data_IF_046283873512
#
_entry.id   IF_046283873512
#
_cell.length_a   1.000
_cell.length_b   1.000
_cell.length_c   1.000
_cell.angle_alpha   90.00
_cell.angle_beta   90.00
_cell.angle_gamma   90.00
#
_symmetry.space_group_name_H-M   'P 1'
#
loop_
_entity.id
_entity.type
_entity.pdbx_description
1 polymer ?
#
# COMPACT_ATOMS: atom_id res chain seq x y z
N UNK A 1 2.04 6.17 25.83
CA UNK A 1 3.09 5.77 24.81
C UNK A 1 2.84 7.50 24.17
N UNK A 2 4.32 7.57 24.38
CA UNK A 2 4.78 9.66 23.65
C UNK A 2 4.41 9.61 22.55
N UNK A 3 3.77 10.35 21.70
CA UNK A 3 3.45 10.44 20.38
C UNK A 3 4.44 9.98 19.52
N UNK A 4 6.43 10.49 20.17
CA UNK A 4 7.08 10.26 19.59
C UNK A 4 7.06 8.75 18.63
N UNK A 5 7.16 8.08 19.94
CA UNK A 5 7.06 6.34 19.17
C UNK A 5 6.41 6.16 18.46
N UNK A 6 5.25 6.35 18.02
CA UNK A 6 4.49 6.67 16.94
C UNK A 6 4.97 6.58 15.78
N UNK A 7 5.41 7.95 15.51
CA UNK A 7 5.86 8.59 14.61
C UNK A 7 7.03 7.75 13.82
N UNK A 8 7.94 7.29 14.69
CA UNK A 8 9.41 6.32 14.25
C UNK A 8 8.91 4.78 13.94
N UNK A 9 7.38 4.63 14.38
CA UNK A 9 6.96 2.74 14.19
C UNK A 9 5.49 3.09 13.24
N UNK A 10 5.49 4.30 12.06
CA UNK A 10 4.09 3.66 11.29
C UNK A 10 3.52 2.55 11.55
N UNK A 11 4.32 1.46 11.44
CA UNK A 11 3.31 0.40 11.12
C UNK A 11 2.55 -0.05 12.35
N UNK A 12 2.76 0.84 13.74
CA UNK A 12 1.25 0.72 14.34
C UNK A 12 0.22 1.05 14.56
N UNK A 13 -0.36 0.94 14.88
CA UNK A 13 -2.61 1.85 15.16
C UNK A 13 -1.57 3.38 15.62
N UNK A 14 -2.08 4.34 14.73
CA UNK A 14 -1.53 5.58 15.22
C UNK A 14 -2.63 6.45 15.71
N UNK A 15 -4.04 6.24 15.86
CA UNK A 15 -5.32 7.03 16.09
C UNK A 15 -5.55 6.26 17.69
N UNK A 16 -6.98 6.63 17.84
CA UNK A 16 -7.53 6.52 19.02
C UNK A 16 -8.42 6.22 18.62
N UNK A 17 -9.49 5.02 19.74
CA UNK A 17 -10.82 5.26 19.21
C UNK A 17 -11.86 6.03 19.49
N UNK A 18 -11.26 7.05 20.57
CA UNK A 18 -11.58 8.66 20.20
C UNK A 18 -11.66 9.48 19.37
N UNK A 19 -11.12 9.37 18.46
CA UNK A 19 -10.67 10.38 17.42
C UNK A 19 -12.29 10.75 16.60
N UNK A 20 -12.72 12.10 15.94
CA UNK A 20 -13.47 12.78 15.33
C UNK A 20 -13.73 11.52 14.31
N UNK A 21 -13.10 11.84 12.87
CA UNK A 21 -13.28 11.39 11.49
C UNK A 21 -11.87 10.90 11.04
N UNK A 22 -11.82 9.62 11.26
CA UNK A 22 -10.30 8.90 11.26
C UNK A 22 -10.72 7.27 10.28
N UNK A 23 -9.70 7.18 9.72
CA UNK A 23 -9.18 6.45 9.14
C UNK A 23 -7.55 5.29 8.98
N UNK A 24 -7.88 4.01 9.69
CA UNK A 24 -6.17 3.61 9.54
C UNK A 24 -7.09 1.85 9.14
N UNK A 25 -6.32 1.84 7.74
CA UNK A 25 -5.96 0.52 7.33
C UNK A 25 -4.87 -0.36 6.89
N UNK A 26 -4.51 -1.50 7.03
CA UNK A 26 -3.20 -2.13 6.43
C UNK A 26 -3.81 -2.95 5.45
N UNK A 27 -3.07 -2.68 4.05
CA UNK A 27 -2.72 -3.61 3.07
C UNK A 27 -1.79 -4.44 2.95
N UNK A 28 -2.46 -5.94 2.78
CA UNK A 28 -1.70 -7.19 2.58
C UNK A 28 -1.99 -7.23 0.81
N UNK A 29 -1.26 -7.58 0.60
CA UNK A 29 -1.23 -7.97 -0.52
C UNK A 29 -0.51 -9.59 -1.01
N UNK A 30 -0.76 -10.65 -1.29
CA UNK A 30 -0.05 -11.60 -1.24
C UNK A 30 -0.41 -12.76 -2.37
N UNK A 31 0.57 -12.90 -3.17
CA UNK A 31 0.50 -14.07 -3.82
C UNK A 31 0.87 -14.80 -4.09
N UNK A 32 0.22 -15.92 -4.48
CA UNK A 32 1.25 -17.56 -4.70
C UNK A 32 2.36 -17.97 -5.29
N UNK A 33 3.02 -19.15 -5.35
CA UNK A 33 3.85 -19.57 -5.85
C UNK A 33 3.99 -19.51 -7.58
N UNK A 34 2.53 -19.55 -7.88
CA UNK A 34 2.32 -19.60 -8.93
C UNK A 34 1.80 -18.96 -9.64
N UNK A 35 1.33 -17.59 -9.28
CA UNK A 35 0.73 -16.50 -9.16
C UNK A 35 -0.79 -16.62 -9.90
N UNK A 36 -1.78 -17.86 -9.37
CA UNK A 36 -2.66 -17.95 -9.62
C UNK A 36 -3.73 -17.61 -8.95
N UNK A 37 -3.52 -17.35 -7.33
CA UNK A 37 -4.02 -16.69 -6.19
C UNK A 37 -3.17 -15.34 -5.89
N UNK A 38 -4.23 -13.97 -6.53
CA UNK A 38 -3.57 -13.09 -6.01
C UNK A 38 -4.73 -12.39 -5.00
N UNK A 39 -4.50 -12.53 -3.55
CA UNK A 39 -5.64 -11.83 -2.77
C UNK A 39 -4.98 -10.71 -2.04
N UNK A 40 -5.89 -9.58 -1.79
CA UNK A 40 -5.66 -8.66 -0.94
C UNK A 40 -6.16 -8.89 0.73
N UNK A 41 -5.82 -8.26 1.94
CA UNK A 41 -6.46 -8.59 3.17
C UNK A 41 -6.16 -6.97 3.53
N UNK A 42 -7.19 -6.27 3.98
CA UNK A 42 -7.30 -4.36 4.37
C UNK A 42 -7.86 -4.94 5.94
N UNK A 43 -7.20 -5.17 7.07
CA UNK A 43 -8.02 -4.98 7.81
C UNK A 43 -8.08 -3.78 8.55
N UNK A 44 -9.19 -2.88 8.69
CA UNK A 44 -9.24 -1.80 9.03
C UNK A 44 -10.11 -1.23 10.23
N UNK A 45 -9.82 0.36 10.34
CA UNK A 45 -10.70 0.53 11.60
C UNK A 45 -11.49 2.20 10.99
N UNK A 46 -12.37 2.55 11.12
CA UNK A 46 -13.07 3.94 10.27
C UNK A 46 -13.88 4.40 11.57
N UNK A 47 -13.79 5.42 12.12
CA UNK A 47 -14.49 6.78 13.08
C UNK A 47 -15.33 7.77 12.57
N UNK A 48 -16.38 7.71 12.70
CA UNK A 48 -17.04 9.15 12.23
C UNK A 48 -17.92 9.54 13.46
N UNK A 49 -17.45 10.07 14.48
CA UNK A 49 -18.00 10.78 15.88
C UNK A 49 -19.19 11.64 15.70
N UNK A 50 -19.06 12.20 14.72
CA UNK A 50 -20.26 13.04 14.29
C UNK A 50 -21.45 12.18 14.38
N UNK A 51 -21.76 11.43 13.47
CA UNK A 51 -22.42 10.30 13.03
C UNK A 51 -22.73 8.90 13.61
N UNK A 52 -22.24 8.93 14.47
CA UNK A 52 -22.24 8.04 15.93
C UNK A 52 -21.45 6.35 15.42
N UNK A 53 -20.72 6.50 13.72
CA UNK A 53 -20.34 5.25 13.28
C UNK A 53 -18.71 4.96 13.68
N UNK A 54 -18.75 3.53 14.21
CA UNK A 54 -17.52 3.05 14.55
C UNK A 54 -17.47 1.82 13.65
N UNK A 55 -16.74 1.63 12.81
CA UNK A 55 -16.57 0.18 12.13
C UNK A 55 -15.01 -0.45 12.16
N UNK A 56 -14.82 -1.69 12.26
CA UNK A 56 -13.66 -2.33 12.58
C UNK A 56 -13.71 -3.56 11.41
N UNK A 57 -13.30 -3.58 10.54
CA UNK A 57 -13.64 -4.94 9.44
C UNK A 57 -12.44 -5.15 8.75
N UNK A 58 -12.55 -6.00 7.85
CA UNK A 58 -11.96 -6.56 7.26
C UNK A 58 -11.48 -6.82 5.60
N UNK A 59 -11.14 -5.92 4.84
CA UNK A 59 -11.64 -5.75 3.47
C UNK A 59 -11.08 -6.78 2.34
N UNK A 60 -11.61 -7.79 2.07
CA UNK A 60 -10.78 -8.69 1.30
C UNK A 60 -10.89 -8.53 -0.07
N UNK A 61 -10.01 -9.08 -0.81
CA UNK A 61 -10.01 -8.79 -2.42
C UNK A 61 -9.70 -10.12 -3.01
N UNK A 62 -10.15 -10.50 -3.85
CA UNK A 62 -9.47 -11.79 -5.06
C UNK A 62 -9.17 -11.15 -6.03
N UNK A 63 -7.94 -10.90 -6.19
CA UNK A 63 -7.66 -10.53 -7.68
C UNK A 63 -7.48 -10.46 -8.99
N UNK A 64 -8.15 -12.50 -8.91
CA UNK A 64 -8.14 -13.25 -9.97
C UNK A 64 -10.02 -13.35 -10.56
N UNK A 65 -10.52 -13.42 -9.33
CA UNK A 65 -12.11 -13.11 -9.46
C UNK A 65 -13.04 -11.90 -9.30
N UNK A 66 -11.94 -11.21 -9.27
CA UNK A 66 -12.54 -9.36 -8.83
C UNK A 66 -13.46 -9.29 -7.76
N UNK A 67 -13.74 -10.60 -7.01
CA UNK A 67 -14.68 -10.52 -5.82
C UNK A 67 -13.77 -9.64 -4.59
N UNK A 68 -14.89 -9.05 -3.93
CA UNK A 68 -14.22 -8.12 -2.95
C UNK A 68 -15.61 -8.11 -1.75
N UNK A 69 -15.15 -8.68 -0.37
CA UNK A 69 -15.92 -8.50 0.33
C UNK A 69 -15.42 -8.18 1.60
N UNK A 70 -16.41 -7.61 2.60
CA UNK A 70 -16.30 -6.62 3.88
C UNK A 70 -17.03 -7.48 4.94
N UNK A 71 -15.97 -7.80 6.05
CA UNK A 71 -16.01 -9.00 6.78
C UNK A 71 -16.26 -7.98 8.53
N UNK A 72 -17.35 -7.48 8.73
CA UNK A 72 -17.41 -6.17 9.90
C UNK A 72 -17.55 -7.35 11.11
N UNK A 73 -16.93 -6.46 12.19
CA UNK A 73 -16.98 -6.83 13.42
C UNK A 73 -16.72 -5.92 14.39
N UNK A 74 -17.69 -6.10 15.94
CA UNK A 74 -17.95 -5.46 16.84
C UNK A 74 -16.94 -4.51 16.76
N UNK A 75 -16.61 -3.03 17.72
CA UNK A 75 -15.14 -2.40 17.67
C UNK A 75 -14.80 -2.66 18.64
N UNK A 76 -15.37 -3.69 19.56
CA UNK A 76 -14.62 -3.43 21.09
C UNK A 76 -13.66 -4.93 20.94
N UNK A 77 -14.09 -5.67 19.76
CA UNK A 77 -13.35 -6.93 19.44
C UNK A 77 -11.78 -6.27 18.72
N UNK A 78 -11.56 -4.76 18.33
CA UNK A 78 -10.43 -4.46 17.90
C UNK A 78 -9.22 -3.98 18.81
N UNK A 79 -8.38 -5.11 18.62
CA UNK A 79 -7.15 -4.45 19.83
C UNK A 79 -5.93 -4.58 18.68
N UNK A 80 -4.99 -3.29 19.19
CA UNK A 80 -4.04 -3.19 18.60
C UNK A 80 -2.50 -3.34 19.76
N UNK A 81 -1.67 -3.45 19.69
CA UNK A 81 -0.28 -3.56 20.61
C UNK A 81 0.38 -1.87 20.05
N UNK A 82 0.63 -1.18 21.39
CA UNK A 82 1.14 -0.32 21.44
C UNK A 82 2.75 0.25 20.78
N UNK A 83 3.16 -1.44 21.03
CA UNK A 83 5.27 -1.42 21.05
C UNK A 83 5.50 -2.13 19.76
N UNK A 84 4.40 -2.33 18.66
CA UNK A 84 5.26 -3.26 17.73
C UNK A 84 3.44 -3.53 17.14
N UNK A 85 3.61 -3.51 15.81
CA UNK A 85 2.40 -3.80 14.61
C UNK A 85 1.99 -5.53 14.99
N UNK A 86 0.96 -5.32 15.97
CA UNK A 86 0.21 -6.29 16.43
C UNK A 86 -1.51 -5.80 15.93
N UNK A 87 -1.97 -6.57 15.08
CA UNK A 87 -3.74 -6.36 15.18
C UNK A 87 -4.51 -7.72 15.30
N UNK A 88 -5.75 -7.26 15.91
CA UNK A 88 -6.38 -8.43 16.18
C UNK A 88 -7.85 -7.47 15.73
N UNK A 89 -8.73 -8.32 14.91
CA UNK A 89 -10.00 -7.87 14.55
C UNK A 89 -11.22 -9.41 14.59
N UNK A 90 -11.95 -9.36 15.62
CA UNK A 90 -12.38 -10.37 16.05
C UNK A 90 -11.42 -11.55 16.59
N UNK A 91 -11.64 -12.78 15.82
CA UNK A 91 -10.40 -14.11 16.19
C UNK A 91 -9.60 -13.91 14.90
N UNK A 92 -9.61 -12.83 14.30
CA UNK A 92 -8.26 -12.83 13.18
C UNK A 92 -6.97 -11.77 13.75
N UNK A 93 -5.94 -11.81 13.07
CA UNK A 93 -4.67 -11.39 13.87
C UNK A 93 -3.61 -11.10 12.44
N UNK A 94 -3.07 -10.09 12.40
CA UNK A 94 -2.41 -9.30 11.53
C UNK A 94 -1.12 -8.92 12.27
N UNK A 95 0.38 -8.87 11.63
CA UNK A 95 1.30 -8.17 12.37
C UNK A 95 2.21 -8.42 10.91
N UNK A 96 3.62 -7.56 11.19
CA UNK A 96 4.65 -7.37 10.52
C UNK A 96 4.79 -8.80 9.71
N UNK A 97 4.57 -10.21 10.33
CA UNK A 97 5.41 -11.21 10.02
C UNK A 97 4.10 -12.19 10.02
N UNK A 98 2.92 -12.14 10.18
CA UNK A 98 1.94 -13.59 10.22
C UNK A 98 0.62 -12.65 9.72
N UNK A 99 -0.02 -13.53 9.07
CA UNK A 99 -1.73 -12.73 9.10
C UNK A 99 -2.27 -14.64 9.68
N UNK A 100 -3.11 -14.34 10.73
CA UNK A 100 -4.01 -15.34 11.14
C UNK A 100 -5.52 -15.28 10.56
N UNK A 101 -6.32 -16.06 10.26
CA UNK A 101 -7.63 -15.86 9.56
C UNK A 101 -8.28 -16.79 10.01
N UNK A 102 -9.12 -16.39 10.77
CA UNK A 102 -10.81 -17.21 10.96
C UNK A 102 -11.62 -16.37 10.53
N UNK A 103 -12.34 -16.86 9.35
CA UNK A 103 -13.71 -16.08 8.85
C UNK A 103 -14.52 -17.19 8.70
N UNK A 104 -15.76 -17.11 9.31
CA UNK A 104 -16.95 -18.13 8.73
C UNK A 104 -18.33 -17.43 8.44
N UNK A 105 -18.46 -16.73 7.45
CA UNK A 105 -19.70 -16.47 7.00
C UNK A 105 -20.57 -17.24 5.63
N UNK A 106 -21.44 -16.29 5.55
CA UNK A 106 -22.30 -17.12 4.79
C UNK A 106 -21.98 -16.90 3.03
N UNK A 107 -21.53 -16.08 3.01
CA UNK A 107 -20.42 -15.16 1.90
C UNK A 107 -19.27 -15.47 1.64
N UNK A 108 -18.45 -15.70 2.36
CA UNK A 108 -17.22 -15.83 2.59
C UNK A 108 -16.64 -17.10 3.94
N UNK A 109 -15.81 -17.71 3.61
CA UNK A 109 -15.03 -18.75 4.51
C UNK A 109 -13.42 -18.93 4.17
N UNK A 110 -13.06 -18.36 5.10
CA UNK A 110 -10.98 -18.15 4.97
C UNK A 110 -10.96 -18.51 6.44
N UNK A 111 -9.81 -19.74 6.36
CA UNK A 111 -9.23 -20.16 7.74
C UNK A 111 -7.57 -20.43 6.79
N UNK A 112 -6.89 -19.96 8.04
CA UNK A 112 -5.12 -20.12 8.27
C UNK A 112 -4.32 -19.54 8.55
N UNK A 113 -3.11 -19.85 8.18
CA UNK A 113 -2.22 -18.88 9.23
C UNK A 113 -0.81 -18.66 7.35
N UNK A 114 -0.22 -17.60 7.50
CA UNK A 114 0.61 -17.17 6.42
C UNK A 114 1.79 -16.40 7.56
N UNK A 115 2.95 -16.74 7.41
CA UNK A 115 4.10 -16.26 8.11
C UNK A 115 5.05 -15.74 6.87
N UNK A 116 5.63 -14.72 7.47
CA UNK A 116 6.57 -14.03 6.56
C UNK A 116 7.84 -13.99 6.98
N UNK A 117 8.63 -14.34 5.84
CA UNK A 117 10.21 -13.99 6.16
C UNK A 117 10.78 -12.93 5.44
N UNK A 118 12.17 -12.64 5.57
CA UNK A 118 13.12 -11.89 4.69
C UNK A 118 11.90 -9.91 4.03
N UNK A 119 11.39 -9.38 5.39
CA UNK A 119 11.33 -8.54 5.07
C UNK A 119 11.89 -7.15 4.44
N UNK A 120 11.69 -6.66 3.54
CA UNK A 120 11.84 -5.69 2.92
C UNK A 120 11.73 -4.07 3.32
N UNK A 121 11.80 -3.78 4.68
CA UNK A 121 11.07 -2.13 5.09
C UNK A 121 12.02 -1.55 4.50
N UNK A 122 11.29 -0.50 3.94
CA UNK A 122 12.51 0.88 3.77
C UNK A 122 13.35 1.51 4.48
N UNK A 123 14.10 1.88 4.25
CA UNK A 123 15.74 2.34 5.32
C UNK A 123 14.98 3.57 6.07
N UNK A 124 15.13 3.35 7.60
CA UNK A 124 14.81 4.13 8.62
C UNK A 124 15.92 5.21 9.01
N UNK A 125 15.56 6.24 9.50
CA UNK A 125 16.26 6.75 10.30
C UNK A 125 15.44 7.85 11.00
N UNK A 126 16.11 8.91 11.98
CA UNK A 126 15.33 9.75 12.50
C UNK A 126 14.78 10.81 11.60
N UNK A 127 15.12 11.37 10.83
CA UNK A 127 14.80 12.36 9.67
C UNK A 127 13.55 11.68 8.59
N UNK A 128 13.44 10.47 8.74
CA UNK A 128 12.87 9.69 8.07
C UNK A 128 12.38 8.06 8.46
N UNK A 129 11.90 8.15 9.06
CA UNK A 129 10.64 7.56 10.01
C UNK A 129 10.13 6.14 9.06
N UNK A 130 9.84 6.82 8.35
CA UNK A 130 8.84 6.01 7.35
C UNK A 130 8.42 6.93 5.90
N UNK A 131 7.92 6.07 5.34
CA UNK A 131 7.60 6.59 3.32
C UNK A 131 7.08 7.84 3.73
N UNK A 132 6.93 8.50 4.54
CA UNK A 132 6.36 10.06 4.59
C UNK A 132 7.75 10.83 4.78
N UNK A 133 8.98 10.37 5.47
CA UNK A 133 10.05 10.90 5.27
C UNK A 133 9.36 12.46 6.55
N UNK A 134 10.26 13.50 6.13
CA UNK A 134 9.83 14.54 6.98
C UNK A 134 8.76 14.76 6.62
N UNK A 135 7.82 14.46 6.19
CA UNK A 135 6.02 14.90 6.08
C UNK A 135 5.74 14.00 7.48
N UNK A 136 6.06 12.55 7.90
CA UNK A 136 5.38 12.64 9.32
C UNK A 136 5.54 13.61 9.98
N UNK A 137 6.41 14.33 10.31
CA UNK A 137 6.13 15.50 11.35
C UNK A 137 5.21 16.62 10.98
N UNK A 138 4.70 16.57 9.51
CA UNK A 138 3.66 17.61 9.64
C UNK A 138 2.74 16.98 10.43
N UNK A 139 1.94 18.40 11.17
CA UNK A 139 0.26 17.56 11.73
C UNK A 139 -0.70 18.00 10.57
N UNK A 140 -2.14 17.25 10.51
CA UNK A 140 -3.33 17.57 9.54
C UNK A 140 -3.13 17.07 8.44
N UNK A 141 -2.16 16.52 8.00
CA UNK A 141 -2.19 16.03 6.32
C UNK A 141 -3.49 15.44 6.45
N UNK A 142 -4.20 15.31 5.40
CA UNK A 142 -5.52 14.07 5.44
C UNK A 142 -5.16 12.91 5.02
N UNK A 143 -4.39 12.31 4.47
CA UNK A 143 -3.75 10.59 4.89
C UNK A 143 -1.87 11.51 4.77
N UNK A 144 -1.73 9.82 5.62
CA UNK A 144 -0.32 9.57 5.92
C UNK A 144 -0.36 8.01 5.19
N UNK A 145 1.15 8.09 4.57
CA UNK A 145 1.67 6.66 4.07
C UNK A 145 2.50 5.68 4.59
N UNK A 146 2.42 4.44 4.70
CA UNK A 146 3.53 3.61 5.35
C UNK A 146 4.14 2.59 4.47
N UNK A 147 4.78 1.97 4.28
CA UNK A 147 5.75 1.34 3.49
C UNK A 147 6.12 0.42 4.74
N UNK A 148 5.52 -0.65 5.20
CA UNK A 148 6.04 -2.00 6.08
C UNK A 148 6.44 -2.89 5.47
N UNK A 149 6.58 -3.65 4.22
CA UNK A 149 7.62 -4.35 3.49
C UNK A 149 6.90 -3.90 2.11
N UNK A 150 7.98 -3.61 1.05
CA UNK A 150 8.33 -3.48 -0.15
C UNK A 150 8.31 -4.98 -0.34
N UNK A 151 9.08 -6.01 -0.43
CA UNK A 151 9.09 -7.44 -0.83
C UNK A 151 8.76 -8.52 0.33
N UNK A 152 8.54 -9.39 0.73
CA UNK A 152 9.33 -10.54 1.28
C UNK A 152 8.64 -12.33 1.13
N UNK A 153 9.28 -13.26 1.58
CA UNK A 153 8.47 -14.76 1.33
C UNK A 153 7.12 -14.98 1.96
N UNK A 154 6.07 -15.71 1.63
CA UNK A 154 5.16 -16.37 2.29
C UNK A 154 5.39 -17.40 2.07
N UNK A 155 5.04 -17.83 3.63
CA UNK A 155 5.13 -19.56 4.12
C UNK A 155 3.82 -20.21 4.90
N UNK A 156 2.42 -20.76 4.23
CA UNK A 156 1.50 -21.38 5.25
C UNK A 156 0.27 -21.86 4.42
N UNK A 157 -0.72 -21.98 4.64
CA UNK A 157 -1.56 -22.73 3.81
C UNK A 157 -2.99 -21.51 4.62
N UNK A 158 -4.11 -21.34 3.41
CA UNK A 158 -5.29 -20.43 3.62
C UNK A 158 -6.35 -21.95 3.35
N UNK A 159 -7.58 -21.69 3.48
CA UNK A 159 -8.55 -22.50 3.23
C UNK A 159 -9.55 -21.35 2.94
N UNK A 160 -9.65 -21.49 1.56
CA UNK A 160 -10.33 -20.18 0.76
C UNK A 160 -11.92 -20.40 -0.07
N UNK A 161 -12.55 -20.48 0.21
CA UNK A 161 -14.06 -21.53 -0.11
C UNK A 161 -13.85 -22.98 -0.37
N UNK A 162 -13.32 -23.40 0.54
CA UNK A 162 -13.70 -24.78 1.02
C UNK A 162 -12.09 -25.19 0.11
N UNK A 163 -11.41 -24.52 -0.77
CA UNK A 163 -10.32 -24.57 -1.40
C UNK A 163 -8.95 -24.27 -0.44
N UNK A 164 -7.98 -25.36 -0.74
CA UNK A 164 -6.46 -25.41 -0.27
C UNK A 164 -5.40 -24.04 -1.07
N UNK A 165 -5.09 -23.45 -0.68
CA UNK A 165 -4.33 -22.74 -1.02
C UNK A 165 -3.15 -22.53 -0.43
N UNK A 166 -2.30 -23.12 -0.89
CA UNK A 166 -0.78 -23.52 -0.01
C UNK A 166 0.77 -22.50 -0.66
N UNK A 167 0.85 -22.05 0.12
CA UNK A 167 1.48 -20.52 -0.14
C UNK A 167 3.56 -21.54 -0.03
N UNK A 168 3.93 -21.40 -0.48
CA UNK A 168 5.34 -21.71 -0.90
C UNK A 168 6.85 -20.57 -0.73
N UNK A 169 7.91 -20.85 0.16
CA UNK A 169 8.84 -20.08 0.12
C UNK A 169 9.12 -19.09 -1.27
N UNK A 170 8.73 -19.25 -2.35
CA UNK A 170 8.33 -18.56 -3.55
C UNK A 170 7.18 -17.46 -4.11
N UNK A 171 6.32 -17.86 -2.93
CA UNK A 171 4.90 -16.87 -2.68
C UNK A 171 5.76 -15.72 -2.08
N UNK A 172 5.00 -14.04 -2.57
CA UNK A 172 5.44 -12.99 -2.10
C UNK A 172 4.25 -12.55 -1.96
N UNK A 173 4.84 -11.47 -0.86
CA UNK A 173 3.96 -10.45 -0.35
C UNK A 173 4.63 -9.09 -0.77
N UNK A 174 3.43 -8.07 -0.22
CA UNK A 174 3.59 -6.84 0.02
C UNK A 174 3.16 -5.84 1.28
N UNK A 175 3.38 -4.89 1.86
CA UNK A 175 2.06 -4.70 3.05
C UNK A 175 2.41 -3.00 3.36
N UNK A 176 1.47 -2.12 2.80
CA UNK A 176 1.19 -0.77 3.24
C UNK A 176 0.51 -0.36 4.47
N UNK A 177 0.51 1.17 4.44
CA UNK A 177 -0.80 1.29 5.73
C UNK A 177 -1.06 2.65 4.98
N UNK A 178 -2.32 3.14 5.39
CA UNK A 178 -2.71 4.43 5.22
C UNK A 178 -3.84 4.62 6.53
N UNK A 179 -3.48 5.99 6.88
CA UNK A 179 -4.18 6.75 8.08
C UNK A 179 -4.40 7.79 7.87
N UNK A 180 -5.72 8.93 9.01
CA UNK A 180 -5.82 9.65 8.43
C UNK A 180 -7.05 10.24 8.52
N UNK A 181 -7.49 11.17 7.75
CA UNK A 181 -9.18 11.80 7.62
C UNK A 181 -9.54 10.78 6.15
N UNK A 182 -8.98 10.87 5.33
CA UNK A 182 -9.80 10.16 4.29
C UNK A 182 -8.57 10.43 2.91
N UNK A 183 -8.71 9.49 1.93
CA UNK A 183 -7.96 9.78 0.77
C UNK A 183 -8.32 10.77 -0.24
N UNK A 184 -6.84 11.12 -1.04
CA UNK A 184 -6.87 12.44 -1.29
C UNK A 184 -7.68 12.33 -2.76
N UNK A 185 -8.24 13.91 -3.04
CA UNK A 185 -9.32 13.75 -3.99
C UNK A 185 -8.72 13.15 -5.56
N UNK A 186 -7.66 13.43 -6.00
CA UNK A 186 -6.90 12.66 -6.86
C UNK A 186 -5.73 11.76 -6.38
N UNK A 187 -5.61 10.51 -7.16
CA UNK A 187 -4.06 9.84 -6.82
C UNK A 187 -4.21 8.83 -7.85
N UNK A 188 -2.73 8.62 -7.42
CA UNK A 188 -2.54 7.45 -8.59
C UNK A 188 -1.19 6.66 -7.80
N UNK A 189 -1.85 5.32 -7.53
CA UNK A 189 -1.20 4.64 -6.79
C UNK A 189 -0.69 3.29 -7.41
N UNK A 190 0.40 2.89 -7.25
CA UNK A 190 0.81 1.74 -7.99
C UNK A 190 1.85 0.81 -7.41
N UNK A 191 2.04 -0.61 -7.34
CA UNK A 191 2.69 -1.24 -6.69
C UNK A 191 3.07 -2.62 -7.24
N UNK A 192 4.08 -3.34 -7.61
CA UNK A 192 4.81 -4.68 -8.16
C UNK A 192 5.90 -4.95 -7.31
N UNK A 193 6.10 -6.42 -7.09
CA UNK A 193 7.26 -6.95 -6.71
C UNK A 193 6.90 -8.53 -7.06
N UNK A 194 6.53 -8.59 -8.57
CA UNK A 194 7.09 -9.78 -9.65
C UNK A 194 7.59 -9.19 -11.06
N UNK A 195 8.60 -9.04 -10.74
CA UNK A 195 9.71 -8.76 -12.12
C UNK A 195 10.21 -9.69 -12.02
N UNK A 196 10.79 -9.66 -13.54
CA UNK A 196 11.57 -10.99 -14.15
C UNK A 196 12.95 -10.78 -12.93
N UNK A 197 13.55 -10.20 -12.31
CA UNK A 197 14.37 -9.82 -11.38
C UNK A 197 13.45 -10.06 -9.75
N UNK A 198 13.68 -11.19 -9.42
CA UNK A 198 12.85 -11.73 -8.46
C UNK A 198 13.00 -10.92 -7.62
N UNK A 199 13.99 -10.09 -6.85
CA UNK A 199 14.96 -8.78 -5.66
C UNK A 199 14.93 -7.75 -6.27
N UNK A 200 13.54 -7.57 -7.19
CA UNK A 200 13.29 -6.36 -7.19
C UNK A 200 11.67 -5.97 -6.90
N UNK A 201 11.41 -4.55 -6.32
CA UNK A 201 10.05 -4.41 -5.82
C UNK A 201 9.57 -2.37 -6.04
N UNK A 202 8.60 -2.37 -6.19
CA UNK A 202 8.38 -0.86 -6.82
C UNK A 202 6.83 -0.38 -6.47
N UNK A 203 7.05 0.56 -5.76
CA UNK A 203 6.12 1.56 -5.13
C UNK A 203 5.56 2.72 -5.71
N UNK A 204 4.86 3.17 -6.08
CA UNK A 204 4.74 4.47 -6.32
C UNK A 204 3.55 5.30 -6.27
N UNK A 205 3.07 6.14 -5.23
CA UNK A 205 1.92 7.02 -5.05
C UNK A 205 2.13 8.72 -5.13
N UNK A 206 1.21 9.60 -6.00
CA UNK A 206 1.19 10.63 -6.25
C UNK A 206 -0.28 11.26 -6.20
N UNK A 207 -0.49 12.10 -5.29
CA UNK A 207 -1.66 12.43 -5.14
C UNK A 207 -1.94 14.28 -5.22
N UNK A 208 -3.12 14.57 -5.00
CA UNK A 208 -3.25 16.61 -4.78
C UNK A 208 -3.76 16.31 -3.70
N UNK A 209 -2.88 17.10 -2.56
CA UNK A 209 -2.50 17.17 -0.92
C UNK A 209 -3.07 18.51 -0.95
N UNK A 210 -4.29 18.44 -0.39
CA UNK A 210 -4.08 19.65 0.61
C UNK A 210 -3.50 19.85 2.13
N UNK A 211 -2.88 21.26 2.03
CA UNK A 211 -2.15 20.98 3.50
C UNK A 211 -2.36 22.76 3.66
N UNK A 212 -2.45 23.01 4.44
CA UNK A 212 -2.64 24.50 5.73
C UNK A 212 -3.33 25.94 4.26
N UNK A 213 -4.33 25.44 3.28
CA UNK A 213 -4.91 26.16 2.67
C UNK A 213 -4.31 26.25 0.83
N UNK A 214 -2.91 25.54 0.90
CA UNK A 214 -2.74 25.27 -0.13
C UNK A 214 -3.38 23.45 -1.03
N UNK A 215 -2.56 23.63 -2.07
CA UNK A 215 -2.99 22.37 -2.40
C UNK A 215 -1.53 22.41 -3.78
N UNK A 216 -1.07 20.75 -3.09
CA UNK A 216 0.04 20.76 -3.86
C UNK A 216 0.02 19.46 -4.42
N UNK A 217 0.50 18.91 -5.24
CA UNK A 217 0.93 17.46 -6.59
C UNK A 217 2.03 16.84 -5.86
N UNK A 218 1.72 15.95 -4.46
CA UNK A 218 3.09 15.00 -3.87
C UNK A 218 3.25 13.83 -4.19
N UNK A 219 4.26 13.21 -4.42
CA UNK A 219 4.59 12.15 -4.75
C UNK A 219 5.40 11.08 -3.97
N UNK A 220 5.57 10.06 -4.14
CA UNK A 220 6.53 8.98 -3.36
C UNK A 220 6.70 7.52 -4.10
N UNK A 221 7.54 7.82 -4.40
CA UNK A 221 8.06 6.40 -5.09
C UNK A 221 9.51 5.65 -4.86
N UNK A 222 9.51 4.51 -4.71
CA UNK A 222 10.76 3.60 -4.12
C UNK A 222 11.04 2.36 -4.89
N UNK A 223 11.81 2.44 -5.12
CA UNK A 223 12.36 0.78 -6.20
C UNK A 223 13.24 0.38 -4.98
N UNK A 224 13.49 -0.90 -5.29
CA UNK A 224 13.94 -1.67 -4.74
C UNK A 224 14.50 -2.54 -5.46
N UNK A 225 15.99 -3.05 -5.65
CA UNK A 225 16.75 -3.69 -6.70
C UNK A 225 17.58 -4.33 -6.02
N UNK A 226 18.16 -5.70 -6.20
CA UNK A 226 18.71 -6.04 -5.25
C UNK A 226 19.77 -5.90 -4.23
N UNK A 227 19.30 -5.60 -3.11
CA UNK A 227 19.84 -4.74 -1.67
C UNK A 227 19.32 -3.09 -1.56
N UNK A 228 19.62 -2.68 -3.46
CA UNK A 228 19.51 -0.82 -3.21
C UNK A 228 18.36 -0.62 -3.52
N UNK A 229 18.04 0.53 -2.47
CA UNK A 229 16.76 1.60 -2.65
C UNK A 229 17.46 2.60 -3.66
N UNK A 230 16.22 3.19 -4.34
CA UNK A 230 15.85 4.52 -5.15
C UNK A 230 14.81 4.85 -4.70
N UNK A 231 15.33 5.78 -4.28
CA UNK A 231 14.36 6.76 -3.70
C UNK A 231 14.04 8.42 -4.59
N UNK A 232 12.86 8.39 -4.56
CA UNK A 232 12.38 9.50 -5.71
C UNK A 232 10.85 10.14 -5.01
N UNK A 233 10.84 10.99 -3.87
CA UNK A 233 9.77 11.85 -3.23
C UNK A 233 10.11 13.46 -3.46
N UNK A 234 8.78 13.86 -3.37
CA UNK A 234 8.68 14.97 -3.36
C UNK A 234 10.03 15.99 -2.10
N UNK A 235 9.87 15.44 -0.83
CA UNK A 235 10.98 15.64 -0.16
C UNK A 235 12.41 15.50 -0.06
N UNK A 236 12.81 14.45 -1.86
CA UNK A 236 13.71 13.85 -1.88
C UNK A 236 14.20 14.96 -3.22
N UNK A 237 14.06 16.42 -3.08
CA UNK A 237 14.16 17.03 -4.56
C UNK A 237 14.00 16.05 -5.79
N UNK A 238 13.17 15.18 -6.06
CA UNK A 238 12.73 14.65 -7.25
C UNK A 238 11.69 15.51 -7.70
N UNK A 239 12.16 15.40 -9.02
CA UNK A 239 11.01 16.24 -9.59
C UNK A 239 10.21 15.21 -10.68
N UNK A 240 8.68 15.22 -10.48
CA UNK A 240 7.79 15.00 -11.47
C UNK A 240 7.97 15.34 -12.72
N UNK A 241 8.57 14.96 -13.62
CA UNK A 241 8.91 15.48 -15.41
C UNK A 241 7.69 15.63 -16.24
N UNK A 242 7.12 14.53 -16.41
CA UNK A 242 6.19 14.17 -16.74
C UNK A 242 4.73 12.74 -16.30
N UNK A 243 3.96 13.64 -16.25
CA UNK A 243 2.83 12.67 -15.96
C UNK A 243 1.60 12.31 -17.36
N UNK A 244 1.28 11.22 -17.89
CA UNK A 244 0.44 11.18 -18.43
C UNK A 244 -0.34 9.95 -18.32
N UNK A 245 -1.83 10.13 -17.52
CA UNK A 245 -2.56 9.16 -17.06
C UNK A 245 -3.88 9.10 -17.69
N UNK A 246 -4.37 8.03 -17.95
CA UNK A 246 -6.22 7.71 -18.08
C UNK A 246 -6.40 6.48 -17.24
N UNK A 247 -7.51 6.12 -17.18
CA UNK A 247 -8.04 4.99 -15.77
C UNK A 247 -7.31 3.70 -16.70
N UNK A 248 -6.65 3.37 -18.00
CA UNK A 248 -6.73 1.97 -18.30
C UNK A 248 -4.49 2.46 -18.10
N UNK A 249 -4.02 3.41 -18.62
CA UNK A 249 -2.79 3.54 -18.99
C UNK A 249 -2.20 5.06 -18.15
N UNK A 250 -1.02 4.40 -17.75
CA UNK A 250 -0.20 5.32 -17.06
C UNK A 250 1.22 5.62 -17.67
N UNK A 251 1.45 6.76 -17.77
CA UNK A 251 3.66 7.05 -18.40
C UNK A 251 3.85 8.12 -17.48
N UNK A 252 4.99 7.58 -16.58
CA UNK A 252 5.55 8.83 -16.05
C UNK A 252 6.95 8.73 -16.22
N UNK A 253 7.36 10.01 -15.84
CA UNK A 253 8.91 10.36 -15.95
C UNK A 253 9.06 11.05 -14.54
N UNK A 254 10.27 10.26 -13.86
CA UNK A 254 10.77 11.00 -12.17
C UNK A 254 12.40 11.39 -12.26
N UNK A 255 12.29 12.31 -12.19
CA UNK A 255 14.29 12.42 -12.14
C UNK A 255 14.40 13.23 -10.90
N UNK A 256 15.64 12.51 -10.12
CA UNK A 256 16.31 13.14 -9.19
C UNK A 256 18.19 13.90 -9.73
N UNK A 257 18.90 14.44 -8.93
CA UNK A 257 20.37 15.08 -9.41
C UNK A 257 21.32 13.62 -10.02
N UNK A 258 20.39 12.61 -9.53
CA UNK A 258 21.88 11.23 -10.10
C UNK A 258 21.04 10.29 -10.83
N UNK A 259 19.52 10.43 -11.14
CA UNK A 259 18.78 8.85 -11.73
C UNK A 259 17.57 9.35 -12.08
N UNK A 260 16.99 8.80 -13.48
CA UNK A 260 15.59 8.99 -14.17
C UNK A 260 14.94 7.36 -14.57
N UNK A 261 13.77 7.89 -13.66
CA UNK A 261 12.93 6.63 -13.43
C UNK A 261 11.94 6.95 -14.65
N UNK A 262 11.75 5.56 -15.91
CA UNK A 262 10.36 6.00 -16.57
C UNK A 262 9.80 4.38 -16.47
N UNK A 263 8.08 4.84 -15.86
CA UNK A 263 7.29 4.09 -15.78
C UNK A 263 6.40 4.28 -16.47
N UNK A 264 5.75 2.94 -16.91
CA UNK A 264 4.98 2.98 -17.79
C UNK A 264 3.62 1.65 -17.32
N UNK A 265 2.71 1.97 -17.13
CA UNK A 265 2.03 1.03 -16.37
C UNK A 265 0.44 0.77 -17.57
N UNK A 266 -0.15 -0.64 -17.63
CA UNK A 266 -1.40 -0.90 -18.01
C UNK A 266 -2.19 -1.77 -16.86
N UNK A 267 -3.43 -1.09 -16.91
CA UNK A 267 -4.47 -1.77 -15.64
C UNK A 267 -5.00 -3.02 -16.70
N UNK A 268 -5.20 -4.31 -15.76
CA UNK A 268 -5.76 -4.91 -15.97
C UNK A 268 -7.25 -4.90 -15.69
N UNK A 269 -8.37 -6.19 -15.48
CA UNK A 269 -9.36 -5.95 -14.46
C UNK A 269 -9.20 -5.44 -13.26
N UNK A 270 -10.30 -4.90 -12.87
CA UNK A 270 -10.12 -3.65 -11.56
C UNK A 270 -11.78 -4.48 -10.65
N UNK A 271 -11.91 -4.20 -10.00
CA UNK A 271 -12.79 -4.26 -8.63
C UNK A 271 -13.15 -3.19 -8.20
N UNK A 272 -14.16 -2.42 -7.52
CA UNK A 272 -14.54 -1.72 -7.00
C UNK A 272 -14.15 -2.18 -5.32
N UNK A 273 -13.67 -1.17 -4.81
CA UNK A 273 -13.25 -1.52 -3.16
C UNK A 273 -14.20 -0.16 -2.55
N UNK A 274 -13.58 -0.23 -0.96
CA UNK A 274 -14.95 0.97 -0.41
C UNK A 274 -12.99 1.70 -0.45
N UNK A 275 -13.04 2.92 -0.15
CA UNK A 275 -12.21 4.00 0.50
C UNK A 275 -12.96 4.73 1.64
N UNK A 276 -12.05 5.54 2.18
CA UNK A 276 -12.07 6.59 3.26
C UNK A 276 -12.41 7.61 2.86
N UNK A 277 -13.49 8.35 3.63
CA UNK A 277 -13.76 10.26 3.34
C UNK A 277 -14.36 10.26 4.52
N UNK A 278 -13.74 11.33 5.09
CA UNK A 278 -14.34 11.74 6.79
C UNK A 278 -14.00 10.51 7.82
N UNK A 279 -13.66 9.49 7.52
CA UNK A 279 -13.38 8.55 8.60
C UNK A 279 -14.84 7.76 7.80
N UNK A 280 -15.49 7.92 6.99
CA UNK A 280 -16.65 6.77 6.24
C UNK A 280 -15.61 5.96 5.41
N UNK A 281 -16.18 4.62 5.37
CA UNK A 281 -16.25 4.00 4.00
C UNK A 281 -17.08 4.67 3.36
N UNK A 282 -17.53 5.56 2.39
CA UNK A 282 -18.27 6.09 1.72
C UNK A 282 -17.70 6.09 -0.01
N UNK A 283 -16.26 6.13 0.13
CA UNK A 283 -15.88 6.50 -1.29
C UNK A 283 -15.92 4.77 -1.98
N UNK A 284 -15.01 5.15 -2.90
CA UNK A 284 -15.08 3.90 -4.04
C UNK A 284 -13.91 4.15 -4.90
N UNK A 285 -12.86 3.31 -4.78
CA UNK A 285 -11.75 3.17 -5.48
C UNK A 285 -11.31 2.19 -6.35
N UNK A 286 -11.30 1.85 -7.84
CA UNK A 286 -11.20 1.10 -8.62
C UNK A 286 -9.37 0.18 -8.78
N UNK A 287 -8.95 -0.37 -8.15
CA UNK A 287 -7.78 -1.33 -7.88
C UNK A 287 -7.81 -2.72 -8.41
N UNK A 288 -7.14 -2.61 -9.77
CA UNK A 288 -6.37 -3.84 -10.93
C UNK A 288 -5.11 -4.11 -10.15
N UNK A 289 -5.32 -5.32 -9.61
CA UNK A 289 -4.22 -6.73 -9.15
C UNK A 289 -3.31 -7.25 -10.25
N UNK A 290 -3.98 -6.99 -11.65
CA UNK A 290 -3.31 -7.63 -12.77
C UNK A 290 -2.67 -6.85 -13.49
N UNK A 291 -2.25 -5.86 -12.83
CA UNK A 291 -1.68 -4.85 -13.81
C UNK A 291 -0.36 -5.04 -14.31
N UNK A 292 -0.05 -4.57 -15.08
CA UNK A 292 1.52 -4.60 -15.74
C UNK A 292 2.59 -3.21 -15.99
N UNK A 293 3.18 -3.43 -14.75
CA UNK A 293 3.98 -2.15 -15.12
C UNK A 293 5.55 -2.13 -15.43
N UNK A 294 5.93 -1.53 -16.32
CA UNK A 294 7.15 -1.45 -17.11
C UNK A 294 8.06 -0.03 -16.66
N UNK A 295 9.47 -0.41 -15.69
CA UNK A 295 10.18 0.00 -15.20
C UNK A 295 11.72 0.23 -16.17
N UNK A 296 11.98 1.27 -16.59
CA UNK A 296 13.46 1.68 -16.51
C UNK A 296 14.25 2.87 -16.04
N UNK A 297 15.49 2.41 -15.55
CA UNK A 297 16.18 2.78 -14.25
C UNK A 297 17.55 3.18 -15.60
N UNK A 298 17.55 4.91 -15.29
CA UNK A 298 18.85 5.36 -15.76
C UNK A 298 19.57 5.99 -14.82
N UNK A 299 21.16 6.12 -14.53
CA UNK A 299 22.08 6.94 -14.02
C UNK A 299 22.60 7.97 -14.97
N UNK A 300 22.46 9.26 -14.64
CA UNK A 300 23.49 10.16 -15.04
C UNK A 300 24.53 10.21 -14.53
N UNK A 301 25.05 10.19 -15.70
CA UNK A 301 27.10 10.20 -15.73
C UNK A 301 27.29 11.64 -15.70
N UNK A 302 29.06 11.84 -15.71
CA UNK A 302 29.13 12.92 -15.50
C UNK A 302 28.95 14.06 -16.48
N UNK A 303 29.34 13.04 -17.90
CA UNK A 303 29.26 13.70 -19.49
C UNK A 303 27.39 13.89 -19.52
N UNK A 304 26.03 13.87 -18.66
CA UNK A 304 25.37 14.02 -19.20
C UNK A 304 24.76 12.95 -19.78
N UNK A 305 25.65 11.98 -20.13
CA UNK A 305 25.04 10.92 -20.71
C UNK A 305 24.04 10.32 -19.79
N UNK A 306 23.25 8.94 -20.66
CA UNK A 306 22.29 8.05 -19.60
C UNK A 306 22.75 6.55 -19.40
N UNK A 307 23.26 6.35 -18.22
CA UNK A 307 23.86 4.96 -18.59
C UNK A 307 22.56 4.29 -17.83
N UNK A 308 21.92 3.16 -18.56
CA UNK A 308 20.84 2.12 -18.33
C UNK A 308 21.38 1.30 -17.18
N UNK A 309 20.28 1.22 -15.99
CA UNK A 309 20.98 0.51 -14.61
C UNK A 309 19.95 -1.11 -15.04
N UNK A 310 18.56 -0.90 -15.24
CA UNK A 310 17.62 -2.21 -15.74
C UNK A 310 16.69 -1.73 -16.07
N UNK A 311 15.99 -2.53 -17.68
CA UNK A 311 14.89 -2.00 -18.07
C UNK A 311 13.99 -3.54 -17.30
N UNK A 312 13.07 -3.89 -17.06
CA UNK A 312 11.99 -4.89 -16.36
C UNK A 312 10.63 -4.51 -16.32
N UNK A 313 9.56 -5.42 -16.49
CA UNK A 313 8.62 -5.25 -16.14
C UNK A 313 8.36 -6.52 -15.01
N UNK A 314 6.97 -5.34 -14.31
CA UNK A 314 6.32 -6.81 -12.65
C UNK A 314 4.88 -6.59 -13.70
N UNK A 315 4.69 -7.79 -12.93
CA UNK A 315 3.32 -8.64 -13.58
C UNK A 315 2.23 -8.58 -12.28
N UNK A 316 1.05 -9.23 -12.21
CA UNK A 316 0.36 -8.95 -11.03
C UNK A 316 0.38 -7.45 -10.23
N UNK A 317 0.18 -6.36 -10.63
CA UNK A 317 0.62 -5.34 -9.91
C UNK A 317 -0.41 -4.25 -9.39
N UNK A 318 -0.75 -3.94 -8.84
CA UNK A 318 -1.42 -3.31 -8.07
C UNK A 318 -1.31 -1.84 -8.77
N UNK A 319 -2.93 -1.30 -9.47
CA UNK A 319 -2.89 0.29 -10.12
C UNK A 319 -4.01 0.72 -9.80
N UNK A 320 -3.95 1.89 -9.49
CA UNK A 320 -5.46 2.88 -8.52
C UNK A 320 -5.00 3.95 -9.57
N UNK A 321 -6.13 4.75 -10.46
CA UNK A 321 -5.94 5.45 -10.91
C UNK A 321 -7.53 6.70 -10.83
N UNK A 322 -7.13 7.65 -9.88
CA UNK A 322 -8.00 8.41 -9.21
C UNK A 322 -8.00 9.82 -9.93
N UNK A 323 -8.98 10.58 -10.59
CA UNK A 323 -9.26 11.59 -10.88
C UNK A 323 -7.80 12.27 -11.70
N UNK A 324 -7.38 11.26 -12.58
CA UNK A 324 -5.94 11.84 -13.33
C UNK A 324 -5.77 13.02 -13.58
N UNK A 325 -6.96 13.66 -14.39
CA UNK A 325 -6.87 15.22 -15.02
C UNK A 325 -6.71 16.38 -13.46
N UNK A 326 -6.56 15.87 -12.70
CA UNK A 326 -6.56 16.97 -11.23
C UNK A 326 -4.87 17.20 -10.96
N UNK A 327 -4.07 15.76 -11.46
CA UNK A 327 -3.03 15.67 -11.32
C UNK A 327 -1.85 16.28 -12.37
N UNK A 328 -2.92 17.39 -12.85
CA UNK A 328 -1.72 18.12 -14.16
C UNK A 328 -1.00 19.36 -13.49
#
# INVERSE_FOLDING_TARGET
MNSWYKLHHPEIFQGTLTEKNYFEGWYFKIVDNESENVLAFIPTIAINKNSNIYMSFIQIFDGINLDVFIVEYPIETFKSSRSKFEIKIGPNYFSTNRIKLNIEREDIKIFGTLNFKNLTPLPKSFLFPGAMGIFTYLPFMETYHGIISMNHKINGKLIYQDTELNFKESSKGYIEKDWGKGFPKAWIWMQSNHFFENQRSFMLSIAKIPYLGINFIGFLCFVWDREKFYKFTTYSRANLKSLRATKKRVGIIIENSKNILIINAHAGDAAILKAPTLGLMTSRDEESMSAIIKLRLYRKTQDQALKLIFDDTGFNSGLEVMNPQDLK
#
